data_IF_387778592667
#
_entry.id   IF_387778592667
#
_cell.length_a   1.000
_cell.length_b   1.000
_cell.length_c   1.000
_cell.angle_alpha   90.00
_cell.angle_beta   90.00
_cell.angle_gamma   90.00
#
_symmetry.space_group_name_H-M   'P 1'
#
loop_
_entity.id
_entity.type
_entity.pdbx_description
1 polymer ?
#
# COMPACT_ATOMS: atom_id res chain seq x y z
N UNK A 1 8.91 4.33 -76.70
CA UNK A 1 9.34 3.30 -75.75
C UNK A 1 10.06 4.51 -74.60
N UNK A 2 8.72 4.38 -73.93
CA UNK A 2 8.35 4.86 -72.76
C UNK A 2 8.57 4.25 -71.03
N UNK A 3 9.69 3.18 -70.79
CA UNK A 3 9.65 2.58 -69.81
C UNK A 3 10.21 3.24 -69.19
N UNK A 4 10.13 4.54 -68.64
CA UNK A 4 11.00 5.43 -67.63
C UNK A 4 10.07 4.35 -66.02
N UNK A 5 11.11 3.73 -65.98
CA UNK A 5 11.61 2.51 -64.69
C UNK A 5 10.35 3.10 -63.71
N UNK A 6 9.13 2.64 -63.56
CA UNK A 6 8.49 2.48 -62.16
C UNK A 6 9.14 1.96 -61.33
N UNK A 7 9.70 1.21 -61.22
CA UNK A 7 11.21 0.91 -60.48
C UNK A 7 11.60 1.94 -59.86
N UNK A 8 12.45 2.77 -60.56
CA UNK A 8 13.24 4.02 -59.39
C UNK A 8 12.21 4.84 -59.69
N UNK A 9 10.98 5.20 -59.67
CA UNK A 9 10.03 6.41 -59.01
C UNK A 9 9.61 5.17 -57.70
N UNK A 10 8.99 4.39 -58.14
CA UNK A 10 9.05 3.69 -56.11
C UNK A 10 10.49 3.43 -55.26
N UNK A 11 11.47 3.03 -56.14
CA UNK A 11 12.90 3.66 -54.93
C UNK A 11 13.51 5.28 -54.76
N UNK A 12 13.14 5.63 -55.28
CA UNK A 12 12.87 7.21 -55.05
C UNK A 12 12.16 7.58 -54.11
N UNK A 13 11.18 6.70 -54.47
CA UNK A 13 9.38 6.94 -53.34
C UNK A 13 10.03 6.61 -51.90
N UNK A 14 10.39 5.46 -51.82
CA UNK A 14 10.95 4.19 -50.76
C UNK A 14 12.08 5.32 -49.61
N UNK A 15 12.77 5.93 -50.47
CA UNK A 15 14.03 6.39 -50.23
C UNK A 15 13.57 8.37 -49.61
N UNK A 16 12.51 8.52 -50.19
CA UNK A 16 12.00 9.96 -49.50
C UNK A 16 11.68 9.36 -48.42
N UNK A 17 10.66 8.24 -47.94
CA UNK A 17 10.01 7.64 -46.46
C UNK A 17 10.93 7.47 -45.45
N UNK A 18 12.45 6.52 -46.21
CA UNK A 18 13.40 6.81 -45.03
C UNK A 18 14.26 7.93 -44.52
N UNK A 19 14.44 9.13 -45.56
CA UNK A 19 15.03 9.92 -45.55
C UNK A 19 14.13 11.30 -44.35
N UNK A 20 12.63 10.98 -44.68
CA UNK A 20 11.49 12.27 -43.96
C UNK A 20 11.01 11.27 -42.44
N UNK A 21 11.46 9.99 -42.62
CA UNK A 21 11.27 9.14 -41.49
C UNK A 21 11.95 9.50 -39.77
N UNK A 22 13.17 10.38 -40.15
CA UNK A 22 13.97 10.99 -39.36
C UNK A 22 13.14 12.43 -38.31
N UNK A 23 12.44 11.45 -37.19
CA UNK A 23 11.82 12.11 -36.53
C UNK A 23 12.78 12.70 -35.68
N UNK A 24 12.23 14.05 -35.77
CA UNK A 24 13.77 14.51 -34.66
C UNK A 24 13.62 14.60 -33.54
N UNK A 25 14.22 13.59 -32.91
CA UNK A 25 14.23 13.31 -31.28
C UNK A 25 15.33 13.99 -30.83
N UNK A 26 16.29 15.07 -31.04
CA UNK A 26 16.98 15.12 -30.67
C UNK A 26 17.02 16.23 -29.65
N UNK A 27 15.86 17.00 -29.53
CA UNK A 27 15.30 18.48 -28.45
C UNK A 27 14.14 17.76 -27.97
N UNK A 28 14.00 16.24 -27.11
CA UNK A 28 13.27 15.87 -26.29
C UNK A 28 13.93 16.50 -25.26
N UNK A 29 13.93 18.33 -25.10
CA UNK A 29 14.01 19.16 -23.79
C UNK A 29 12.81 18.46 -21.87
N UNK A 30 13.06 17.53 -21.40
CA UNK A 30 12.53 17.07 -20.46
C UNK A 30 11.45 18.42 -19.93
N UNK A 31 10.04 17.89 -20.03
CA UNK A 31 9.33 18.84 -19.94
C UNK A 31 9.19 19.70 -18.51
N UNK A 32 9.40 20.39 -18.33
CA UNK A 32 9.82 21.61 -17.24
C UNK A 32 8.92 20.91 -15.83
N UNK A 33 9.27 20.99 -14.67
CA UNK A 33 8.49 20.63 -13.74
C UNK A 33 7.21 21.73 -13.72
N UNK A 34 5.83 20.72 -13.44
CA UNK A 34 4.54 22.09 -13.74
C UNK A 34 5.10 23.32 -12.42
N UNK A 35 3.83 24.45 -12.63
CA UNK A 35 3.80 24.88 -11.11
C UNK A 35 3.13 24.68 -10.20
N UNK A 36 3.60 24.15 -9.16
CA UNK A 36 3.36 24.33 -7.76
C UNK A 36 2.12 24.90 -7.23
N UNK A 37 2.16 26.58 -7.86
CA UNK A 37 1.85 27.79 -7.37
C UNK A 37 1.84 28.42 -5.94
N UNK A 38 1.40 28.30 -4.91
CA UNK A 38 1.92 29.10 -3.45
C UNK A 38 2.69 28.09 -2.76
N UNK A 39 2.86 26.80 -3.14
CA UNK A 39 3.46 25.80 -2.26
C UNK A 39 4.69 25.41 -2.49
N UNK A 40 6.21 25.25 -1.73
CA UNK A 40 7.01 24.88 -2.14
C UNK A 40 7.61 23.39 -1.42
N UNK A 41 8.05 22.15 -2.70
CA UNK A 41 8.37 21.56 -2.20
C UNK A 41 10.16 21.21 -2.05
N UNK A 42 10.53 22.38 -2.26
CA UNK A 42 12.02 22.43 -2.54
C UNK A 42 12.92 21.17 -1.58
N UNK A 43 12.31 21.58 0.06
CA UNK A 43 12.67 20.46 1.43
C UNK A 43 11.27 19.56 1.36
N UNK A 44 11.50 18.59 0.90
CA UNK A 44 9.96 17.53 0.43
C UNK A 44 10.31 16.75 1.38
N UNK A 45 9.56 16.26 2.71
CA UNK A 45 10.12 15.46 3.56
C UNK A 45 9.01 14.76 4.11
N UNK A 46 8.37 13.18 3.90
CA UNK A 46 7.57 12.37 4.36
C UNK A 46 8.00 11.23 5.45
N UNK A 47 6.68 11.38 6.48
CA UNK A 47 7.38 10.64 7.68
C UNK A 47 5.90 9.76 7.40
N UNK A 48 6.12 8.48 8.35
CA UNK A 48 4.81 7.34 7.99
C UNK A 48 5.18 5.63 8.53
N UNK A 49 4.59 4.82 8.00
CA UNK A 49 4.52 3.67 7.62
C UNK A 49 4.89 3.12 6.56
N UNK A 50 4.92 1.61 6.24
CA UNK A 50 4.79 1.06 4.93
C UNK A 50 4.58 1.79 3.72
N UNK A 51 2.94 2.20 3.95
CA UNK A 51 2.37 3.19 2.49
C UNK A 51 3.54 4.46 2.24
N UNK A 52 3.78 4.58 3.16
CA UNK A 52 5.01 5.81 3.14
C UNK A 52 6.56 5.18 2.21
N UNK A 53 6.69 4.30 3.01
CA UNK A 53 8.02 3.54 2.72
C UNK A 53 8.10 3.36 1.01
N UNK A 54 6.97 2.79 0.32
CA UNK A 54 6.74 1.94 -1.04
C UNK A 54 6.68 0.09 -0.47
N UNK A 55 6.23 0.30 0.14
CA UNK A 55 6.19 -1.35 0.60
C UNK A 55 5.25 -1.99 -0.01
N UNK A 56 5.28 -3.05 -0.76
CA UNK A 56 4.86 -3.87 -1.29
C UNK A 56 5.14 -5.07 -1.20
N UNK A 57 4.09 -6.07 -1.28
CA UNK A 57 3.98 -7.60 -1.84
C UNK A 57 4.53 -8.12 -0.45
N UNK A 58 4.71 -7.66 0.81
CA UNK A 58 5.39 -8.05 1.58
C UNK A 58 7.00 -7.96 1.66
N UNK A 59 7.14 -6.82 1.33
CA UNK A 59 9.08 -6.63 1.20
C UNK A 59 8.67 -5.08 0.94
N UNK A 60 10.23 -4.85 1.76
CA UNK A 60 10.74 -3.46 1.23
C UNK A 60 11.78 -3.46 -0.09
N UNK A 61 11.56 -3.07 -1.18
CA UNK A 61 12.26 -3.41 -2.69
C UNK A 61 12.41 -1.86 -3.41
N UNK A 62 13.84 -2.17 -4.04
CA UNK A 62 14.07 -0.61 -4.91
C UNK A 62 13.02 -0.61 -5.84
N UNK A 63 12.45 -1.69 -6.45
CA UNK A 63 11.71 -1.50 -7.65
C UNK A 63 9.89 -1.43 -7.54
N UNK A 64 9.40 -1.24 -6.03
CA UNK A 64 8.52 -1.05 -5.85
C UNK A 64 8.61 0.77 -5.38
N UNK A 65 10.00 1.16 -4.08
CA UNK A 65 9.68 1.97 -3.55
C UNK A 65 10.23 3.47 -4.21
N UNK A 66 10.88 3.23 -5.71
CA UNK A 66 10.72 4.51 -6.64
C UNK A 66 9.42 4.89 -7.35
N UNK A 67 8.05 4.16 -7.01
CA UNK A 67 7.11 3.93 -7.12
C UNK A 67 6.35 4.45 -6.26
N UNK A 68 7.31 5.01 -4.79
CA UNK A 68 5.74 4.50 -3.73
C UNK A 68 5.41 6.44 -3.99
N UNK A 69 4.05 7.25 -3.14
CA UNK A 69 3.55 7.89 -3.45
C UNK A 69 4.10 9.27 -3.50
N UNK A 70 5.19 9.61 -2.49
CA UNK A 70 5.84 10.24 -2.20
C UNK A 70 7.10 10.54 -3.17
N UNK A 71 7.31 9.29 -3.68
CA UNK A 71 8.50 9.50 -4.66
C UNK A 71 7.91 9.87 -6.43
N UNK A 72 6.61 9.60 -6.45
CA UNK A 72 6.03 10.14 -7.62
C UNK A 72 5.62 11.82 -8.14
N UNK A 73 5.32 11.95 -6.46
CA UNK A 73 5.21 13.67 -6.41
C UNK A 73 6.62 14.46 -6.50
N UNK A 74 7.44 13.43 -5.81
CA UNK A 74 9.08 14.50 -5.93
C UNK A 74 9.44 14.48 -7.14
N UNK A 75 9.12 13.24 -7.75
CA UNK A 75 9.31 13.80 -9.51
C UNK A 75 8.44 14.74 -9.99
N UNK A 76 7.25 14.67 -10.21
CA UNK A 76 6.34 15.42 -10.59
C UNK A 76 7.10 16.35 -10.54
N UNK A 77 7.23 17.26 -9.16
CA UNK A 77 7.51 18.73 -8.89
C UNK A 77 9.11 18.71 -9.08
N UNK A 78 9.80 17.98 -9.18
CA UNK A 78 11.39 17.87 -9.82
C UNK A 78 11.95 18.25 -8.27
N UNK A 79 11.20 17.76 -7.25
CA UNK A 79 12.00 17.92 -6.14
C UNK A 79 13.56 16.66 -5.47
N UNK A 80 13.92 17.49 -5.00
CA UNK A 80 15.40 16.24 -4.84
C UNK A 80 14.70 15.52 -3.31
N UNK A 81 15.37 14.07 -3.64
CA UNK A 81 13.90 13.19 -2.72
C UNK A 81 14.83 12.04 -2.48
N UNK A 82 15.10 11.58 -1.31
CA UNK A 82 16.05 10.28 -1.15
C UNK A 82 15.30 9.63 -0.26
N UNK A 83 15.30 8.36 -0.45
CA UNK A 83 14.83 7.27 0.36
C UNK A 83 15.51 6.21 0.68
N UNK A 84 15.49 5.23 1.88
CA UNK A 84 15.96 4.43 2.20
C UNK A 84 15.62 3.31 1.48
N UNK A 85 16.70 3.06 0.17
CA UNK A 85 16.54 2.04 -0.92
C UNK A 85 17.08 0.38 -0.75
N UNK A 86 16.61 0.11 -0.65
CA UNK A 86 16.54 -2.05 -0.75
C UNK A 86 17.11 -2.38 -1.62
N UNK A 87 17.67 -3.03 -2.01
CA UNK A 87 17.95 -3.92 -3.41
C UNK A 87 16.78 -5.08 -3.34
N UNK A 88 16.46 -4.81 -5.02
CA UNK A 88 15.55 -6.66 -5.23
C UNK A 88 15.85 -7.90 -4.19
N UNK A 89 15.56 -8.68 -3.80
CA UNK A 89 13.88 -8.54 -3.80
C UNK A 89 13.53 -7.90 -2.03
N UNK A 90 14.60 -7.44 -1.59
CA UNK A 90 14.25 -6.72 -0.37
C UNK A 90 14.75 -7.14 0.69
N UNK A 91 14.03 -6.03 1.58
CA UNK A 91 14.13 -6.50 3.50
C UNK A 91 12.84 -6.93 3.59
N UNK A 92 12.48 -8.18 3.39
CA UNK A 92 11.38 -8.62 3.87
C UNK A 92 11.38 -10.27 3.42
N UNK A 93 10.00 -10.74 3.29
CA UNK A 93 9.69 -12.12 2.67
C UNK A 93 9.37 -11.62 1.22
N UNK A 94 9.24 -11.60 -0.01
CA UNK A 94 9.06 -10.79 -0.98
C UNK A 94 8.10 -11.89 -1.68
N UNK A 95 6.56 -11.39 -1.69
CA UNK A 95 5.88 -12.44 -2.28
C UNK A 95 5.79 -12.40 -3.54
N UNK A 96 5.71 -13.54 -4.65
CA UNK A 96 5.23 -13.73 -6.15
C UNK A 96 4.44 -14.66 -6.56
N UNK A 97 4.20 -14.20 -7.87
CA UNK A 97 3.72 -15.41 -8.29
C UNK A 97 4.39 -16.54 -8.45
N UNK A 98 3.66 -17.83 -7.85
CA UNK A 98 4.14 -19.00 -8.64
C UNK A 98 3.71 -19.52 -9.99
N UNK A 99 2.14 -19.51 -9.81
CA UNK A 99 1.41 -19.69 -11.15
C UNK A 99 0.23 -19.06 -11.24
N UNK A 100 -0.44 -18.78 -12.72
CA UNK A 100 -1.84 -18.26 -12.81
C UNK A 100 -2.81 -18.99 -13.12
N UNK A 101 -2.29 -20.36 -13.35
CA UNK A 101 -3.70 -21.35 -13.53
C UNK A 101 -2.97 -22.79 -12.74
N UNK A 102 -3.78 -23.10 -11.79
CA UNK A 102 -4.29 -22.05 -11.01
C UNK A 102 -3.29 -21.07 -10.33
N UNK A 103 -3.98 -19.85 -9.77
CA UNK A 103 -3.31 -18.61 -8.87
C UNK A 103 -2.37 -19.25 -7.95
N UNK A 104 -1.48 -19.56 -8.02
CA UNK A 104 -0.46 -19.95 -6.50
C UNK A 104 0.50 -18.48 -6.37
N UNK A 105 0.57 -18.66 -4.82
CA UNK A 105 1.66 -17.80 -4.91
C UNK A 105 3.07 -18.19 -4.52
N UNK A 106 4.25 -17.74 -4.03
CA UNK A 106 5.38 -18.19 -3.16
C UNK A 106 6.03 -17.50 -2.69
N UNK A 107 6.53 -17.55 -1.55
CA UNK A 107 7.61 -16.73 -0.83
C UNK A 107 9.07 -16.53 -1.43
N UNK A 108 9.62 -15.97 -1.72
CA UNK A 108 11.08 -15.51 -2.26
C UNK A 108 11.86 -15.21 -0.92
N UNK A 109 12.53 -16.32 -0.37
CA UNK A 109 12.99 -16.22 0.38
C UNK A 109 14.42 -15.42 0.65
N UNK A 110 15.12 -15.27 -0.44
CA UNK A 110 16.28 -14.20 -0.67
C UNK A 110 16.06 -13.03 -0.03
N UNK A 111 16.76 -12.72 0.73
CA UNK A 111 16.84 -10.93 1.06
C UNK A 111 18.11 -10.53 0.78
N UNK A 112 17.69 -8.89 0.44
CA UNK A 112 18.26 -7.76 -0.68
C UNK A 112 19.39 -7.02 0.84
N UNK A 113 20.18 -5.48 -0.05
CA UNK A 113 20.37 -5.41 1.21
C UNK A 113 20.34 -3.43 0.76
N UNK A 114 20.24 -3.24 2.07
CA UNK A 114 20.22 -1.57 2.23
C UNK A 114 21.80 -1.35 1.18
N UNK A 115 20.88 0.12 0.30
CA UNK A 115 21.59 0.53 -0.78
C UNK A 115 22.41 1.73 -0.24
N UNK A 116 22.28 2.88 0.56
CA UNK A 116 22.48 3.88 0.39
C UNK A 116 22.71 4.29 1.93
N UNK A 117 22.80 3.13 2.70
CA UNK A 117 22.89 3.53 4.18
C UNK A 117 24.11 4.86 4.80
N UNK A 118 25.44 4.95 3.70
CA UNK A 118 26.19 6.11 4.19
C UNK A 118 25.67 6.99 3.61
N UNK A 119 24.50 7.29 3.02
CA UNK A 119 24.16 8.98 2.44
C UNK A 119 24.35 9.84 3.98
N UNK A 120 24.62 10.75 3.30
CA UNK A 120 25.30 11.45 4.80
C UNK A 120 24.09 12.53 5.24
N UNK A 121 23.29 12.58 4.70
CA UNK A 121 21.87 13.88 5.09
C UNK A 121 20.66 12.74 5.90
N UNK A 122 20.08 12.80 6.83
CA UNK A 122 18.25 12.19 6.83
C UNK A 122 18.10 11.76 5.24
N UNK A 123 16.85 10.83 5.28
CA UNK A 123 16.58 10.75 3.99
C UNK A 123 15.18 11.70 3.71
N UNK A 124 14.69 11.72 2.77
CA UNK A 124 13.67 12.50 2.53
C UNK A 124 12.17 11.71 3.01
N UNK A 125 12.13 10.69 2.39
CA UNK A 125 11.31 10.10 3.26
C UNK A 125 11.39 8.65 4.45
N UNK A 126 11.11 9.09 5.56
CA UNK A 126 11.15 8.73 7.06
C UNK A 126 10.16 7.50 6.87
N UNK A 127 9.60 6.70 6.52
CA UNK A 127 8.58 5.83 6.55
C UNK A 127 9.14 4.42 6.84
N UNK A 128 8.96 3.94 7.75
CA UNK A 128 9.18 2.75 8.68
C UNK A 128 7.80 1.72 8.31
N UNK A 129 7.86 0.50 7.52
CA UNK A 129 6.72 -0.66 7.53
C UNK A 129 6.88 -0.70 8.70
N UNK A 130 5.80 -1.20 9.54
CA UNK A 130 5.70 -1.51 10.69
C UNK A 130 5.55 -0.57 11.61
N UNK A 131 5.40 0.51 11.85
CA UNK A 131 4.99 1.45 12.40
C UNK A 131 3.76 1.88 12.79
N UNK A 132 3.82 2.57 14.59
CA UNK A 132 2.93 3.28 14.95
C UNK A 132 2.75 4.66 15.25
N UNK A 133 2.00 5.01 15.53
CA UNK A 133 1.68 6.79 16.13
C UNK A 133 2.81 6.83 16.66
N UNK A 134 3.21 6.43 17.86
CA UNK A 134 3.88 6.37 19.07
C UNK A 134 5.24 6.29 18.15
N UNK A 135 5.91 5.55 17.34
CA UNK A 135 7.62 5.28 16.54
C UNK A 135 7.49 6.53 15.74
N UNK A 136 7.16 7.76 14.97
CA UNK A 136 7.57 8.96 14.33
C UNK A 136 8.40 9.55 15.80
N UNK A 137 7.79 9.87 16.87
CA UNK A 137 8.18 11.18 17.59
C UNK A 137 9.27 10.33 19.16
N UNK A 138 8.83 8.70 19.48
CA UNK A 138 9.67 8.45 20.16
C UNK A 138 10.79 7.28 19.39
N UNK A 139 10.98 6.44 18.70
CA UNK A 139 11.84 5.28 18.18
C UNK A 139 13.10 5.97 17.76
N UNK A 140 13.95 5.61 17.93
CA UNK A 140 15.22 5.97 17.35
C UNK A 140 16.21 5.01 16.93
N UNK A 141 15.63 3.80 17.10
CA UNK A 141 16.38 2.93 16.90
C UNK A 141 15.54 1.17 17.28
N UNK A 142 15.60 0.10 16.83
CA UNK A 142 14.58 -0.63 16.74
C UNK A 142 14.57 -1.24 17.63
N UNK A 143 15.32 -1.13 19.06
CA UNK A 143 15.26 -1.89 20.61
C UNK A 143 14.34 -0.75 21.27
N UNK A 144 14.05 0.46 20.79
CA UNK A 144 12.99 1.29 21.51
C UNK A 144 11.66 1.65 20.77
N UNK A 145 11.40 0.71 19.59
CA UNK A 145 10.22 0.63 18.88
C UNK A 145 8.72 0.00 19.55
N UNK A 146 7.55 0.66 19.45
CA UNK A 146 6.42 -0.03 20.05
C UNK A 146 6.41 -1.67 19.90
N UNK A 147 6.79 -2.11 18.58
CA UNK A 147 6.54 -3.67 18.70
C UNK A 147 7.89 -4.26 19.76
N UNK A 148 8.63 -3.56 19.75
CA UNK A 148 10.07 -4.14 20.34
C UNK A 148 9.79 -4.12 21.94
N UNK A 149 9.13 -3.56 22.36
CA UNK A 149 8.02 -3.34 24.12
C UNK A 149 7.36 -4.16 23.94
N UNK A 150 6.50 -4.88 23.13
CA UNK A 150 6.04 -6.25 23.11
C UNK A 150 6.63 -7.58 22.77
N UNK A 151 7.70 -7.05 22.46
CA UNK A 151 8.91 -8.93 22.19
C UNK A 151 8.88 -8.91 20.37
N UNK A 152 8.71 -8.19 19.48
CA UNK A 152 8.61 -8.05 18.50
C UNK A 152 9.82 -7.09 17.58
N UNK A 153 10.70 -7.52 17.51
CA UNK A 153 11.87 -6.55 16.67
C UNK A 153 11.41 -6.36 15.37
N UNK A 154 12.01 -5.06 14.83
CA UNK A 154 11.46 -4.82 13.56
C UNK A 154 13.35 -3.58 13.04
N UNK A 155 13.62 -4.43 12.76
CA UNK A 155 15.43 -3.78 12.06
C UNK A 155 15.00 -2.80 10.65
N UNK A 156 13.46 -2.74 10.75
CA UNK A 156 14.24 -1.72 9.29
C UNK A 156 14.07 -0.33 10.05
N UNK A 157 13.81 -0.24 11.48
CA UNK A 157 13.49 1.09 11.67
C UNK A 157 15.02 1.77 11.78
N UNK A 158 16.43 0.29 12.18
CA UNK A 158 17.60 1.04 12.13
C UNK A 158 18.11 1.39 10.71
N UNK A 159 17.30 0.53 9.69
CA UNK A 159 17.97 0.95 7.98
C UNK A 159 17.54 2.33 7.67
N UNK A 160 16.08 2.79 7.88
CA UNK A 160 15.80 4.35 7.68
C UNK A 160 16.30 5.32 8.83
N UNK A 161 16.30 4.97 9.82
CA UNK A 161 16.50 6.15 10.95
C UNK A 161 18.36 6.23 11.35
N UNK A 162 19.14 5.22 11.37
CA UNK A 162 20.17 5.24 10.96
C UNK A 162 20.99 5.69 12.52
N UNK A 163 20.22 5.69 13.39
CA UNK A 163 20.96 6.46 14.90
C UNK A 163 20.70 7.96 14.64
N UNK A 164 20.57 8.24 13.80
CA UNK A 164 19.90 10.02 13.81
C UNK A 164 19.30 11.09 14.06
N UNK A 165 18.37 10.28 15.61
CA UNK A 165 17.29 10.56 16.08
C UNK A 165 16.08 9.38 15.25
N UNK A 166 14.89 10.38 15.73
CA UNK A 166 13.63 9.62 15.38
C UNK A 166 12.87 10.40 13.95
N UNK A 167 11.60 9.79 13.27
CA UNK A 167 11.64 10.04 11.46
C UNK A 167 11.00 11.64 12.07
N UNK A 168 10.47 12.15 13.51
CA UNK A 168 10.04 13.11 13.25
C UNK A 168 11.60 14.56 13.50
N UNK A 169 12.20 14.02 14.28
CA UNK A 169 13.73 14.82 14.52
C UNK A 169 14.36 14.96 13.26
N UNK A 170 14.88 13.89 12.51
CA UNK A 170 15.22 14.09 11.10
C UNK A 170 14.52 14.50 10.35
N UNK A 171 13.07 14.80 10.52
CA UNK A 171 12.44 15.68 9.10
C UNK A 171 12.86 17.29 10.02
N UNK A 172 12.30 17.58 10.99
CA UNK A 172 12.51 18.72 11.53
C UNK A 172 13.85 19.34 11.23
N UNK A 173 15.17 18.82 11.34
CA UNK A 173 16.56 19.03 11.04
C UNK A 173 16.68 19.21 9.69
N UNK A 174 16.00 18.90 8.50
CA UNK A 174 15.58 18.97 7.46
C UNK A 174 14.78 20.83 6.91
N UNK A 175 14.17 21.52 8.21
CA UNK A 175 13.88 22.37 7.70
C UNK A 175 12.54 22.19 6.70
N UNK A 176 11.77 21.78 6.59
CA UNK A 176 11.18 21.15 5.40
C UNK A 176 10.15 22.41 5.03
N UNK A 177 9.79 22.25 3.46
CA UNK A 177 9.12 23.48 3.18
C UNK A 177 7.57 22.68 3.04
N UNK A 178 7.73 21.53 2.70
CA UNK A 178 6.28 20.97 2.82
C UNK A 178 6.39 19.32 3.25
N UNK A 179 5.92 19.20 4.36
CA UNK A 179 5.75 17.87 5.37
C UNK A 179 4.67 16.64 5.13
N UNK A 180 5.00 15.55 4.39
CA UNK A 180 3.63 14.60 4.62
C UNK A 180 3.66 13.49 6.11
N UNK A 181 2.76 13.56 6.71
CA UNK A 181 2.66 12.38 7.77
C UNK A 181 1.74 11.93 7.85
N UNK A 182 1.77 10.25 7.14
CA UNK A 182 0.87 9.17 7.09
C UNK A 182 0.75 8.10 7.95
N UNK A 183 0.37 8.31 9.28
CA UNK A 183 0.72 6.98 10.09
C UNK A 183 -0.54 6.89 10.93
N UNK A 184 -0.53 5.71 11.58
CA UNK A 184 -1.52 5.08 12.15
C UNK A 184 -2.78 3.83 11.88
N UNK A 185 -2.97 3.77 10.68
CA UNK A 185 -3.34 2.34 10.28
C UNK A 185 -2.49 1.36 11.19
N UNK A 186 -1.18 0.91 11.49
CA UNK A 186 -0.87 -0.17 12.58
C UNK A 186 -1.59 -0.63 13.26
N UNK A 187 -1.89 0.74 14.23
CA UNK A 187 -2.63 0.69 15.64
C UNK A 187 -3.71 -0.06 15.58
N UNK A 188 -4.27 0.01 14.37
CA UNK A 188 -5.52 -0.99 14.37
C UNK A 188 -5.33 -2.24 12.96
N UNK A 189 -4.84 -2.11 12.06
CA UNK A 189 -4.37 -2.91 11.14
C UNK A 189 -3.81 -4.39 11.95
N UNK A 190 -2.80 -4.56 12.83
CA UNK A 190 -2.88 -5.72 13.40
C UNK A 190 -3.62 -6.51 13.76
N UNK A 191 -4.58 -5.25 14.76
CA UNK A 191 -5.71 -6.26 15.76
C UNK A 191 -6.50 -6.94 14.29
N UNK A 192 -6.79 -6.15 13.48
CA UNK A 192 -7.93 -6.85 12.45
C UNK A 192 -7.37 -8.04 11.69
N UNK A 193 -5.33 -7.98 11.17
CA UNK A 193 -5.33 -8.96 10.54
C UNK A 193 -4.80 -9.96 11.61
N UNK A 194 -4.65 -10.40 12.74
CA UNK A 194 -4.83 -11.16 13.65
C UNK A 194 -6.07 -11.81 14.35
N UNK A 195 -7.22 -11.94 13.95
CA UNK A 195 -8.46 -12.21 14.25
C UNK A 195 -8.50 -11.72 15.48
N UNK A 196 -8.66 -10.23 15.61
CA UNK A 196 -8.74 -9.70 16.92
C UNK A 196 -8.27 -10.27 18.54
N UNK A 197 -6.94 -10.50 18.41
CA UNK A 197 -6.30 -11.25 19.17
C UNK A 197 -5.08 -10.55 19.97
N UNK A 198 -4.63 -9.59 18.69
CA UNK A 198 -3.80 -8.53 18.78
C UNK A 198 -4.18 -7.19 19.81
N UNK A 199 -4.15 -6.70 20.48
CA UNK A 199 -4.89 -5.37 20.89
C UNK A 199 -4.41 -4.50 19.68
N UNK A 200 -5.35 -3.71 19.98
CA UNK A 200 -5.53 -2.05 19.24
C UNK A 200 -5.11 -1.25 19.70
N UNK A 201 -4.50 -0.14 19.29
CA UNK A 201 -3.98 0.91 20.22
C UNK A 201 -5.51 1.96 20.50
N UNK A 202 -5.49 1.62 21.70
CA UNK A 202 -6.63 2.35 22.61
C UNK A 202 -6.91 4.00 22.20
N UNK A 203 -8.58 4.39 21.50
CA UNK A 203 -8.74 5.60 21.26
C UNK A 203 -8.22 6.87 21.38
N UNK A 204 -8.21 6.76 23.19
CA UNK A 204 -8.13 7.85 23.85
C UNK A 204 -6.11 7.95 23.69
N UNK A 205 -5.78 6.98 23.57
CA UNK A 205 -3.77 6.59 23.54
C UNK A 205 -3.46 7.29 22.33
N UNK A 206 -4.14 6.65 21.05
CA UNK A 206 -4.34 6.97 19.92
C UNK A 206 -4.47 8.51 19.74
N UNK A 207 -5.28 9.62 20.37
CA UNK A 207 -6.08 10.77 20.57
C UNK A 207 -4.61 11.61 21.59
N UNK A 208 -4.05 11.05 22.33
CA UNK A 208 -2.89 11.59 23.12
C UNK A 208 -1.73 11.64 21.95
N UNK A 209 -1.42 10.81 21.62
CA UNK A 209 0.11 10.09 20.76
C UNK A 209 -0.10 11.17 19.09
N UNK A 210 -1.41 11.25 18.82
CA UNK A 210 -1.63 12.21 17.43
C UNK A 210 -1.32 13.88 18.11
N UNK A 211 -2.24 14.14 19.72
CA UNK A 211 -2.12 15.30 20.10
C UNK A 211 -0.66 15.98 20.13
N UNK A 212 0.41 15.09 20.54
CA UNK A 212 1.61 15.50 20.62
C UNK A 212 2.49 15.51 19.22
N UNK A 213 2.23 14.56 18.47
CA UNK A 213 2.30 14.68 17.22
C UNK A 213 2.38 15.95 16.04
N UNK A 214 0.91 16.12 16.22
CA UNK A 214 0.07 17.31 15.68
C UNK A 214 0.90 18.57 16.23
N UNK A 215 1.14 18.84 17.66
CA UNK A 215 2.03 19.99 18.43
C UNK A 215 3.40 20.16 17.59
N UNK A 216 3.95 18.48 17.84
CA UNK A 216 5.35 18.48 17.68
C UNK A 216 5.53 19.43 15.63
N UNK A 217 4.41 18.68 14.74
CA UNK A 217 4.01 19.36 13.40
C UNK A 217 4.17 20.55 13.50
N UNK A 218 3.39 21.11 14.43
CA UNK A 218 2.70 22.57 13.94
C UNK A 218 3.92 23.53 14.01
N UNK A 219 4.58 23.26 14.86
CA UNK A 219 5.79 24.04 15.45
C UNK A 219 7.00 24.18 14.43
N UNK A 220 6.39 23.58 13.27
CA UNK A 220 7.75 23.33 12.37
C UNK A 220 7.60 24.22 11.00
N UNK A 221 6.87 25.51 11.48
CA UNK A 221 6.43 26.89 10.33
C UNK A 221 6.55 26.30 8.89
N UNK A 222 5.66 25.25 9.09
CA UNK A 222 5.66 24.23 7.11
C UNK A 222 4.53 24.01 7.15
N UNK A 223 4.29 24.18 5.79
CA UNK A 223 3.10 23.17 5.33
C UNK A 223 3.23 21.70 5.26
N UNK A 224 1.60 21.35 5.84
CA UNK A 224 1.83 19.79 6.88
C UNK A 224 0.36 19.22 6.11
N UNK A 225 0.61 18.23 5.15
CA UNK A 225 -0.41 17.00 5.05
C UNK A 225 -0.11 16.10 5.74
N UNK A 226 -1.74 15.63 6.30
CA UNK A 226 -1.96 14.50 6.85
C UNK A 226 -3.29 13.96 5.90
N UNK A 227 -2.76 12.30 6.06
CA UNK A 227 -4.12 11.57 5.79
C UNK A 227 -4.55 10.39 6.96
N UNK A 228 -6.38 10.56 6.80
CA UNK A 228 -7.18 9.61 7.67
C UNK A 228 -6.82 8.27 7.23
N UNK A 229 -7.16 7.32 8.19
CA UNK A 229 -6.90 6.33 8.57
C UNK A 229 -7.86 5.24 7.30
N UNK A 230 -7.47 4.50 6.18
CA UNK A 230 -8.43 3.68 4.88
C UNK A 230 -9.59 2.79 6.00
N UNK A 231 -10.47 2.08 5.62
CA UNK A 231 -11.19 1.04 6.09
C UNK A 231 -10.29 -0.29 5.90
N UNK A 232 -10.06 -0.34 7.32
CA UNK A 232 -8.51 -1.57 7.07
C UNK A 232 -9.40 -3.34 6.94
N UNK A 233 -10.83 -3.19 6.93
CA UNK A 233 -11.34 -4.56 6.68
C UNK A 233 -12.09 -4.52 5.31
N UNK A 234 -11.98 -3.45 4.18
CA UNK A 234 -12.28 -3.73 3.36
C UNK A 234 -10.71 -3.83 1.76
N UNK A 235 -9.89 -4.05 2.37
CA UNK A 235 -9.01 -4.53 1.69
C UNK A 235 -8.73 -6.05 1.03
N UNK A 236 -8.24 -6.46 0.25
CA UNK A 236 -8.37 -7.58 -0.56
C UNK A 236 -8.24 -8.61 0.67
N UNK A 237 -7.32 -8.41 1.63
CA UNK A 237 -6.67 -9.38 2.63
C UNK A 237 -8.05 -9.42 3.46
N UNK A 238 -8.96 -8.90 3.58
CA UNK A 238 -10.47 -9.83 3.90
C UNK A 238 -11.36 -9.95 3.20
N UNK A 239 -11.28 -9.31 1.66
CA UNK A 239 -12.59 -9.58 0.40
C UNK A 239 -11.95 -10.71 -0.34
N UNK A 240 -11.33 -11.20 -0.19
CA UNK A 240 -10.45 -12.07 -1.39
C UNK A 240 -11.14 -13.55 -0.83
N UNK A 241 -11.02 -13.95 0.24
CA UNK A 241 -11.65 -15.14 0.62
C UNK A 241 -13.11 -15.00 1.61
N UNK A 242 -14.35 -15.51 1.04
CA UNK A 242 -15.60 -15.37 1.86
C UNK A 242 -15.73 -16.03 2.65
N UNK A 243 -16.60 -15.88 3.66
CA UNK A 243 -16.85 -16.59 4.89
C UNK A 243 -17.63 -17.64 4.59
N UNK A 244 -17.18 -18.10 2.98
CA UNK A 244 -18.15 -19.62 2.34
C UNK A 244 -17.08 -19.86 1.12
N UNK A 245 -17.61 -21.17 0.91
CA UNK A 245 -17.46 -21.46 -0.52
C UNK A 245 -18.05 -22.18 -1.60
N UNK A 246 -17.76 -23.13 -2.45
CA UNK A 246 -18.82 -23.80 -3.33
C UNK A 246 -18.35 -24.94 -3.38
N UNK A 247 -18.89 -26.04 -3.24
CA UNK A 247 -18.91 -27.39 -3.50
C UNK A 247 -18.48 -27.50 -4.61
N UNK A 248 -17.64 -28.40 -5.14
CA UNK A 248 -16.80 -28.62 -6.64
C UNK A 248 -17.77 -29.31 -7.58
N UNK A 249 -18.62 -30.16 -7.12
CA UNK A 249 -19.48 -31.49 -7.31
C UNK A 249 -20.83 -30.77 -8.02
N UNK A 250 -21.40 -30.14 -6.56
CA UNK A 250 -22.86 -29.52 -6.83
C UNK A 250 -23.01 -28.29 -6.89
N UNK A 251 -21.86 -27.16 -6.90
CA UNK A 251 -21.84 -26.10 -6.95
C UNK A 251 -22.78 -25.50 -5.80
N UNK A 252 -23.23 -26.12 -4.83
CA UNK A 252 -23.45 -25.30 -3.69
C UNK A 252 -22.82 -24.38 -2.80
N UNK A 253 -23.33 -23.71 -2.32
CA UNK A 253 -22.72 -22.66 -1.32
C UNK A 253 -22.10 -23.12 0.20
N UNK A 254 -21.22 -23.47 0.80
CA UNK A 254 -21.20 -24.04 1.80
C UNK A 254 -20.24 -22.78 3.28
N UNK A 255 -21.17 -22.56 3.58
CA UNK A 255 -20.46 -21.10 4.42
C UNK A 255 -19.58 -21.89 5.93
N UNK A 256 -18.36 -21.09 6.09
CA UNK A 256 -17.40 -21.78 6.86
C UNK A 256 -18.14 -21.98 8.62
N UNK A 257 -17.36 -22.79 8.90
CA UNK A 257 -17.17 -22.48 10.15
C UNK A 257 -16.12 -22.13 10.93
N UNK A 258 -15.69 -20.77 12.12
CA UNK A 258 -14.99 -20.52 12.47
C UNK A 258 -14.81 -20.39 14.49
N UNK A 259 -13.70 -20.39 14.64
CA UNK A 259 -13.21 -20.16 16.02
C UNK A 259 -13.56 -18.84 16.43
N UNK A 260 -14.27 -18.52 17.43
CA UNK A 260 -14.41 -17.03 18.06
C UNK A 260 -14.34 -16.97 19.24
N UNK A 261 -14.21 -15.68 19.90
CA UNK A 261 -14.65 -15.81 21.48
C UNK A 261 -15.45 -16.24 22.04
N UNK A 262 -16.55 -16.16 21.58
CA UNK A 262 -18.01 -16.75 21.84
C UNK A 262 -18.42 -18.76 22.08
N UNK A 263 -17.00 -18.98 20.89
CA UNK A 263 -16.77 -20.72 20.45
C UNK A 263 -16.95 -20.72 19.25
N UNK A 264 -16.99 -21.74 19.02
CA UNK A 264 -16.84 -22.33 17.39
C UNK A 264 -18.28 -21.94 16.87
N UNK A 265 -19.00 -21.28 15.71
CA UNK A 265 -19.75 -21.03 14.94
C UNK A 265 -19.73 -20.48 13.34
N UNK A 266 -21.06 -21.16 12.45
CA UNK A 266 -21.22 -20.94 11.46
C UNK A 266 -21.12 -19.23 10.91
N UNK A 267 -20.11 -19.10 10.34
CA UNK A 267 -19.53 -17.83 10.21
C UNK A 267 -21.05 -17.41 8.71
N UNK A 268 -21.14 -16.09 8.89
CA UNK A 268 -22.43 -15.24 7.78
C UNK A 268 -21.88 -14.43 6.83
N UNK A 269 -22.21 -14.78 5.68
CA UNK A 269 -21.86 -13.74 4.52
C UNK A 269 -22.11 -12.12 4.62
N UNK A 270 -21.03 -11.07 4.64
CA UNK A 270 -21.85 -9.86 5.13
C UNK A 270 -21.69 -9.44 6.19
N UNK A 271 -21.34 -10.38 7.35
CA UNK A 271 -21.14 -10.11 8.59
C UNK A 271 -19.83 -10.27 9.22
N UNK A 272 -19.56 -11.70 8.83
CA UNK A 272 -17.97 -11.68 9.00
C UNK A 272 -17.07 -12.04 8.10
N UNK A 273 -15.71 -11.60 8.45
CA UNK A 273 -14.54 -11.68 7.59
C UNK A 273 -13.70 -12.66 7.71
N UNK A 274 -13.12 -13.34 6.50
CA UNK A 274 -12.03 -14.16 6.63
C UNK A 274 -10.39 -13.99 6.14
N UNK A 275 -9.67 -14.01 6.77
CA UNK A 275 -8.51 -13.15 6.18
C UNK A 275 -8.27 -14.53 4.76
N UNK A 276 -6.95 -13.58 4.28
CA UNK A 276 -6.20 -14.24 3.27
C UNK A 276 -5.22 -15.01 3.83
N UNK A 277 -4.84 -15.07 4.93
CA UNK A 277 -4.42 -15.87 5.99
C UNK A 277 -4.83 -17.63 6.13
N UNK A 278 -5.99 -17.32 5.45
CA UNK A 278 -6.93 -18.84 5.86
C UNK A 278 -6.65 -19.69 4.31
N UNK A 279 -5.97 -19.09 3.23
CA UNK A 279 -5.87 -19.72 2.24
C UNK A 279 -5.02 -21.02 2.56
N UNK A 280 -3.64 -20.84 3.33
CA UNK A 280 -2.89 -21.49 3.68
C UNK A 280 -3.86 -23.06 4.55
N UNK A 281 -4.87 -22.47 4.91
CA UNK A 281 -5.07 -23.66 5.88
C UNK A 281 -6.47 -24.26 4.78
N UNK A 282 -7.09 -23.86 3.93
CA UNK A 282 -8.43 -24.46 3.45
C UNK A 282 -7.77 -25.38 2.46
N UNK A 283 -6.50 -25.02 1.83
CA UNK A 283 -6.15 -26.27 0.59
C UNK A 283 -5.04 -26.25 0.66
N UNK A 284 -4.12 -27.46 0.27
CA UNK A 284 -2.88 -27.88 0.24
C UNK A 284 -2.11 -27.20 -1.12
N UNK A 285 -0.76 -27.61 -1.48
CA UNK A 285 -0.23 -26.97 -2.05
C UNK A 285 -0.46 -27.02 -3.33
N UNK A 286 -1.43 -28.17 -3.64
CA UNK A 286 -1.77 -29.13 -4.96
C UNK A 286 -3.23 -27.91 -5.42
N UNK A 287 -4.00 -27.43 -4.20
CA UNK A 287 -5.21 -26.52 -4.38
C UNK A 287 -6.23 -27.81 -4.23
N UNK A 288 -6.10 -28.93 -3.08
CA UNK A 288 -7.37 -29.42 -2.84
C UNK A 288 -7.81 -29.35 -1.66
N UNK A 289 -9.06 -29.09 -1.26
CA UNK A 289 -9.51 -29.21 0.34
C UNK A 289 -9.17 -30.04 1.23
N UNK A 290 -8.35 -29.22 2.44
CA UNK A 290 -8.24 -29.98 3.77
C UNK A 290 -9.06 -30.56 4.53
N UNK A 291 -10.38 -29.86 4.45
CA UNK A 291 -11.41 -29.90 5.07
C UNK A 291 -11.73 -28.50 6.45
N UNK A 292 -10.16 -27.75 6.38
CA UNK A 292 -10.83 -26.58 7.47
C UNK A 292 -11.95 -26.25 6.88
N UNK A 293 -12.52 -25.37 8.12
CA UNK A 293 -13.63 -24.23 7.74
C UNK A 293 -15.37 -25.16 7.46
N UNK A 294 -15.16 -26.72 7.14
CA UNK A 294 -16.07 -27.46 6.84
C UNK A 294 -17.09 -28.13 7.61
N UNK A 295 -16.59 -28.07 9.05
CA UNK A 295 -17.29 -28.54 9.69
C UNK A 295 -17.16 -27.42 11.65
N UNK A 296 -18.16 -28.06 12.29
CA UNK A 296 -17.41 -27.45 13.53
C UNK A 296 -16.53 -28.54 14.17
N UNK A 297 -16.07 -29.38 14.67
CA UNK A 297 -14.88 -30.16 14.57
C UNK A 297 -13.77 -29.30 14.20
N UNK A 298 -13.44 -29.22 12.77
CA UNK A 298 -12.42 -28.43 12.13
C UNK A 298 -12.82 -27.12 11.97
N UNK A 299 -12.92 -25.89 12.56
CA UNK A 299 -13.46 -24.80 12.43
C UNK A 299 -11.81 -23.98 11.78
N UNK A 300 -12.88 -22.98 11.18
CA UNK A 300 -11.03 -21.87 10.66
C UNK A 300 -10.86 -21.77 12.07
N UNK A 301 -9.24 -21.19 12.99
CA UNK A 301 -8.91 -20.73 13.70
C UNK A 301 -9.53 -19.27 13.90
N UNK A 302 -9.76 -19.09 15.03
CA UNK A 302 -9.76 -17.34 15.45
C UNK A 302 -8.72 -16.24 15.08
N UNK A 303 -7.75 -16.44 14.64
CA UNK A 303 -6.49 -16.06 14.22
C UNK A 303 -6.93 -15.60 12.62
N UNK A 304 -7.32 -16.08 11.98
CA UNK A 304 -8.17 -15.97 10.48
C UNK A 304 -9.22 -15.73 10.33
N UNK A 305 -10.15 -15.16 11.60
CA UNK A 305 -11.64 -14.98 11.63
C UNK A 305 -11.84 -13.53 11.70
N UNK A 306 -12.44 -13.08 11.61
CA UNK A 306 -13.17 -11.39 11.99
C UNK A 306 -14.41 -11.78 12.02
N UNK A 307 -14.92 -11.72 13.71
CA UNK A 307 -16.74 -12.21 13.71
C UNK A 307 -17.22 -11.07 13.80
N UNK A 308 -18.35 -10.44 13.62
CA UNK A 308 -19.23 -9.34 13.17
C UNK A 308 -19.12 -8.30 14.56
N UNK A 309 -18.75 -9.01 15.19
CA UNK A 309 -18.27 -7.79 17.13
C UNK A 309 -17.18 -7.06 17.02
N UNK A 310 -16.18 -7.93 15.99
CA UNK A 310 -14.74 -7.62 16.02
C UNK A 310 -14.96 -6.52 14.79
N UNK A 311 -15.85 -6.90 13.80
CA UNK A 311 -15.51 -6.23 12.15
C UNK A 311 -16.59 -4.92 13.37
N UNK A 312 -17.35 -4.98 14.03
CA UNK A 312 -17.79 -3.88 14.28
C UNK A 312 -16.61 -2.88 15.52
N UNK A 313 -16.05 -3.39 16.06
CA UNK A 313 -15.07 -2.95 17.08
C UNK A 313 -13.86 -2.13 15.99
N UNK A 314 -13.38 -2.84 14.68
CA UNK A 314 -12.54 -2.53 14.23
C UNK A 314 -12.89 -0.78 13.58
N UNK A 315 -13.98 -1.13 12.59
CA UNK A 315 -14.82 -0.08 12.09
C UNK A 315 -15.15 1.15 13.02
N UNK A 316 -15.52 0.92 14.29
CA UNK A 316 -15.92 2.18 15.54
C UNK A 316 -14.24 2.82 15.64
N UNK A 317 -13.66 1.88 15.77
CA UNK A 317 -12.19 2.33 15.94
C UNK A 317 -11.43 3.40 14.87
N UNK A 318 -11.27 3.05 13.99
CA UNK A 318 -11.24 3.47 12.19
C UNK A 318 -12.04 4.82 12.25
N UNK A 319 -12.90 5.16 12.55
CA UNK A 319 -14.39 5.99 12.76
C UNK A 319 -13.64 7.08 14.16
N UNK A 320 -13.63 6.62 15.25
CA UNK A 320 -12.89 7.63 16.02
C UNK A 320 -11.35 8.25 16.07
N UNK A 321 -10.61 7.43 15.60
CA UNK A 321 -9.19 7.77 14.78
C UNK A 321 -9.22 8.63 13.96
N UNK A 322 -10.20 8.79 13.18
CA UNK A 322 -10.32 9.69 12.32
C UNK A 322 -10.63 10.70 12.60
N UNK A 323 -12.24 10.75 13.41
CA UNK A 323 -12.86 11.91 13.87
C UNK A 323 -11.36 12.60 14.35
N UNK A 324 -10.85 12.13 15.50
CA UNK A 324 -9.72 12.54 16.21
C UNK A 324 -8.66 13.65 15.05
N UNK A 325 -8.06 12.62 13.92
CA UNK A 325 -7.52 13.56 12.72
C UNK A 325 -8.17 14.86 12.47
N UNK A 326 -9.39 14.48 11.82
CA UNK A 326 -9.88 15.63 11.51
C UNK A 326 -9.59 16.98 12.21
N UNK A 327 -10.49 16.71 13.75
CA UNK A 327 -10.10 17.47 14.66
C UNK A 327 -8.74 18.14 14.84
N UNK A 328 -7.84 17.69 14.89
CA UNK A 328 -6.20 18.08 15.10
C UNK A 328 -5.84 18.56 13.89
N UNK A 329 -6.38 18.19 12.74
CA UNK A 329 -6.16 18.50 10.98
C UNK A 329 -6.69 20.01 11.37
N UNK A 330 -8.05 20.33 11.55
CA UNK A 330 -8.74 21.34 11.96
C UNK A 330 -7.72 22.43 12.21
N UNK A 331 -7.52 22.30 14.03
CA UNK A 331 -6.66 23.01 14.71
C UNK A 331 -5.58 23.72 14.68
N UNK A 332 -4.83 22.68 13.57
CA UNK A 332 -3.59 22.85 13.32
C UNK A 332 -3.09 23.63 11.48
N UNK A 333 -4.64 23.62 11.26
CA UNK A 333 -4.31 24.06 10.13
C UNK A 333 -4.04 23.22 8.57
N UNK A 334 -3.71 22.20 8.54
CA UNK A 334 -2.96 21.25 7.86
C UNK A 334 -4.23 20.73 7.10
N UNK A 335 -3.70 20.66 5.95
CA UNK A 335 -4.28 19.62 4.73
C UNK A 335 -4.69 18.32 5.55
N UNK A 336 -5.31 17.94 5.34
CA UNK A 336 -6.59 16.23 5.74
C UNK A 336 -7.07 15.50 4.05
N UNK A 337 -6.28 14.66 3.58
CA UNK A 337 -6.41 13.47 2.97
C UNK A 337 -7.65 12.61 3.26
N UNK A 338 -8.67 12.74 2.78
CA UNK A 338 -9.99 11.83 3.08
C UNK A 338 -9.79 10.33 2.72
N UNK A 339 -8.83 9.66 2.61
CA UNK A 339 -8.37 8.80 1.56
C UNK A 339 -9.34 7.19 2.39
N UNK A 340 -10.00 7.14 3.54
CA UNK A 340 -10.90 6.85 3.73
C UNK A 340 -12.04 6.45 3.06
N UNK A 341 -12.90 7.82 3.14
CA UNK A 341 -14.20 7.91 2.30
C UNK A 341 -13.52 7.99 0.51
N UNK A 342 -12.20 7.80 0.23
CA UNK A 342 -12.10 7.40 -1.73
C UNK A 342 -11.58 5.83 -1.45
N UNK A 343 -11.30 5.08 -0.15
CA UNK A 343 -11.03 4.07 -0.69
C UNK A 343 -12.33 3.12 -0.56
N UNK A 344 -13.41 3.42 0.61
CA UNK A 344 -14.62 2.69 0.47
C UNK A 344 -15.30 3.16 -0.80
N UNK A 345 -14.94 3.93 -1.51
CA UNK A 345 -15.93 4.49 -2.73
C UNK A 345 -15.22 3.38 -3.96
N UNK A 346 -13.96 3.20 -4.17
CA UNK A 346 -13.70 2.46 -4.74
C UNK A 346 -13.53 1.03 -4.84
N UNK A 347 -13.50 0.38 -3.41
CA UNK A 347 -14.21 -0.90 -3.14
C UNK A 347 -15.28 -1.36 -3.12
N UNK A 348 -16.52 0.14 -3.24
CA UNK A 348 -17.65 -0.31 -3.49
C UNK A 348 -17.88 -0.39 -5.33
N UNK A 349 -17.25 0.55 -5.73
CA UNK A 349 -18.32 1.12 -7.08
C UNK A 349 -16.73 0.76 -8.20
N UNK A 350 -15.51 0.89 -7.61
CA UNK A 350 -14.27 0.82 -8.48
C UNK A 350 -13.96 2.25 -8.88
N UNK A 351 -12.56 2.70 -10.01
CA UNK A 351 -12.59 3.74 -10.09
C UNK A 351 -12.13 4.03 -11.25
N UNK A 352 -12.36 5.11 -12.68
CA UNK A 352 -11.71 4.84 -13.66
C UNK A 352 -10.65 5.85 -13.83
N UNK A 353 -9.39 5.91 -14.13
CA UNK A 353 -8.10 6.91 -14.01
C UNK A 353 -7.52 6.56 -15.41
N UNK A 354 -7.09 7.65 -16.04
CA UNK A 354 -6.39 7.84 -17.38
C UNK A 354 -7.03 6.45 -18.02
N UNK A 355 -7.91 6.39 -18.58
CA UNK A 355 -9.03 5.34 -19.18
C UNK A 355 -8.77 3.78 -18.67
N UNK A 356 -8.22 3.74 -17.52
CA UNK A 356 -8.17 2.34 -16.95
C UNK A 356 -9.15 2.09 -15.65
N UNK A 357 -10.03 0.89 -15.96
CA UNK A 357 -10.64 0.89 -14.20
C UNK A 357 -10.06 0.00 -13.25
N UNK A 358 -10.00 0.57 -12.22
CA UNK A 358 -9.11 0.17 -11.20
C UNK A 358 -10.59 -1.06 -9.76
N UNK A 359 -10.45 -1.45 -9.10
CA UNK A 359 -11.18 -2.14 -8.74
C UNK A 359 -10.07 -2.70 -6.80
N UNK A 360 -10.93 -3.12 -5.76
CA UNK A 360 -9.90 -3.68 -4.98
C UNK A 360 -10.22 -5.28 -5.29
N UNK A 361 -10.40 -5.51 -6.14
CA UNK A 361 -10.33 -6.99 -6.32
C UNK A 361 -8.80 -7.59 -6.57
N UNK A 362 -8.59 -8.84 -5.91
CA UNK A 362 -7.36 -9.42 -5.63
C UNK A 362 -6.84 -9.64 -6.88
N UNK A 363 -5.37 -8.94 -7.26
CA UNK A 363 -4.75 -9.48 -8.12
C UNK A 363 -5.28 -8.91 -9.72
N UNK A 364 -6.46 -8.79 -9.85
CA UNK A 364 -7.17 -7.86 -11.32
C UNK A 364 -7.60 -6.90 -11.03
N UNK A 365 -7.69 -6.11 -10.18
CA UNK A 365 -8.22 -5.02 -9.54
C UNK A 365 -7.40 -4.10 -9.93
N UNK A 366 -5.81 -4.36 -10.04
CA UNK A 366 -4.94 -2.90 -9.99
C UNK A 366 -4.49 -1.97 -9.03
N UNK A 367 -4.95 -2.00 -7.72
CA UNK A 367 -4.66 -1.22 -7.26
C UNK A 367 -3.82 -1.98 -6.33
N UNK A 368 -3.93 -3.39 -5.32
CA UNK A 368 -3.14 -3.96 -4.41
C UNK A 368 -2.29 -4.87 -4.95
N UNK A 369 -0.91 -4.66 -4.26
CA UNK A 369 0.10 -5.21 -4.39
C UNK A 369 -0.39 -7.17 -4.11
N UNK A 370 0.35 -8.21 -4.10
CA UNK A 370 0.61 -9.29 -3.71
C UNK A 370 -0.01 -10.12 -1.82
N UNK A 371 0.62 -8.95 -1.37
CA UNK A 371 0.14 -9.05 -0.13
C UNK A 371 -1.77 -8.78 0.22
N UNK A 372 -1.96 -7.94 -0.26
CA UNK A 372 -3.47 -7.78 -0.53
C UNK A 372 -3.69 -6.72 0.35
N UNK A 373 -2.93 -5.87 0.75
CA UNK A 373 -2.73 -5.01 1.99
C UNK A 373 -2.05 -3.76 0.92
N UNK A 374 -1.03 -3.51 1.00
CA UNK A 374 -0.87 -2.27 0.48
C UNK A 374 -0.75 -2.40 -1.42
N UNK A 375 -0.52 -0.76 -1.94
CA UNK A 375 -1.02 -0.64 -2.71
C UNK A 375 0.03 -0.79 -4.10
N UNK A 376 0.08 -1.28 -5.21
CA UNK A 376 0.48 -1.51 -6.37
C UNK A 376 1.16 -0.25 -6.88
N UNK A 377 2.29 -0.23 -7.66
CA UNK A 377 2.80 1.37 -8.35
C UNK A 377 1.55 2.18 -8.48
N UNK A 378 0.45 1.81 -9.96
CA UNK A 378 -0.13 2.48 -9.84
C UNK A 378 -1.51 2.78 -8.38
N UNK A 379 -1.54 1.50 -8.04
CA UNK A 379 -2.64 2.29 -7.01
C UNK A 379 -1.57 3.45 -6.03
N UNK A 380 -0.19 3.29 -5.80
CA UNK A 380 0.22 4.50 -5.04
C UNK A 380 0.54 6.07 -5.53
N UNK A 381 0.27 5.72 -7.23
CA UNK A 381 0.29 6.27 -8.06
C UNK A 381 -1.55 7.51 -8.25
N UNK A 382 -2.21 7.06 -7.63
CA UNK A 382 -3.63 7.26 -7.33
C UNK A 382 -3.25 7.78 -6.19
N UNK A 383 -2.93 7.48 -4.85
CA UNK A 383 -3.04 7.60 -3.28
C UNK A 383 -1.94 8.86 -3.50
N UNK A 384 -1.22 9.13 -4.25
CA UNK A 384 -0.13 10.80 -4.80
C UNK A 384 -1.38 11.31 -5.74
N UNK A 385 -2.08 10.93 -5.94
CA UNK A 385 -2.86 12.11 -6.67
C UNK A 385 -4.43 12.33 -5.92
N UNK A 386 -4.93 11.64 -4.79
CA UNK A 386 -5.22 11.78 -3.70
C UNK A 386 -4.58 13.31 -2.50
N UNK A 387 -3.54 12.89 -2.38
CA UNK A 387 -2.23 13.97 -1.85
C UNK A 387 -1.92 15.38 -2.63
N UNK A 388 -2.11 15.36 -3.85
CA UNK A 388 -2.05 16.66 -5.02
C UNK A 388 -3.33 17.15 -4.84
N UNK A 389 -5.08 16.61 -4.99
CA UNK A 389 -5.58 17.25 -4.41
C UNK A 389 -6.28 17.91 -3.23
N UNK A 390 -5.50 16.95 -2.66
CA UNK A 390 -6.05 17.89 -0.87
C UNK A 390 -4.91 19.22 -0.52
N UNK A 391 -4.16 19.40 -1.15
CA UNK A 391 -2.87 20.28 -1.52
C UNK A 391 -3.17 21.63 -2.34
N UNK A 392 -3.74 20.93 -3.65
CA UNK A 392 -4.47 21.91 -4.39
C UNK A 392 -5.44 22.66 -3.45
N UNK A 393 -6.36 21.90 -2.77
CA UNK A 393 -7.99 22.48 -2.14
C UNK A 393 -7.46 23.20 -1.48
N UNK A 394 -5.97 22.74 -0.23
CA UNK A 394 -6.03 23.66 1.56
C UNK A 394 -5.50 25.27 0.38
N UNK A 395 -4.51 24.58 -0.51
CA UNK A 395 -3.21 26.46 -0.57
C UNK A 395 -3.80 27.06 -2.21
N UNK A 396 -4.81 26.58 -2.44
CA UNK A 396 -5.24 27.12 -4.13
C UNK A 396 -4.02 26.97 -4.84
N UNK A 397 -3.34 25.18 -4.71
CA UNK A 397 -2.50 25.16 -6.53
C UNK A 397 -2.85 24.52 -7.24
N UNK A 398 -1.90 24.18 -8.58
CA UNK A 398 -2.45 24.11 -9.25
C UNK A 398 -1.34 22.66 -9.70
N UNK A 399 -0.97 22.08 -8.70
CA UNK A 399 -0.44 20.66 -9.18
C UNK A 399 -1.33 19.53 -9.94
N UNK A 400 -0.85 19.50 -11.38
CA UNK A 400 -1.64 18.11 -12.09
C UNK A 400 -1.11 16.89 -11.56
N UNK A 401 -2.34 16.64 -11.77
CA UNK A 401 -2.89 14.56 -11.26
C UNK A 401 -1.37 14.02 -11.82
N UNK A 402 -0.47 12.96 -11.48
CA UNK A 402 0.02 12.03 -11.67
C UNK A 402 -0.65 11.24 -12.78
N UNK A 403 -0.38 11.07 -14.23
CA UNK A 403 -0.67 10.15 -15.15
C UNK A 403 -0.49 8.67 -15.22
N UNK A 404 -1.15 7.78 -14.07
CA UNK A 404 -1.16 6.48 -13.48
C UNK A 404 -1.13 5.75 -15.00
N UNK A 405 -1.55 5.86 -16.09
CA UNK A 405 -1.46 5.07 -17.12
C UNK A 405 0.07 4.89 -17.58
N UNK A 406 1.04 5.90 -17.24
CA UNK A 406 2.49 5.69 -17.38
C UNK A 406 3.59 4.98 -16.59
N UNK A 407 2.86 4.46 -15.64
CA UNK A 407 3.33 4.16 -14.24
C UNK A 407 3.24 2.39 -14.45
N UNK A 408 4.38 1.45 -14.12
CA UNK A 408 4.20 0.29 -14.52
C UNK A 408 2.69 -0.27 -13.43
N UNK A 409 2.11 -0.96 -14.44
CA UNK A 409 0.57 -1.44 -13.73
C UNK A 409 1.48 -2.77 -12.98
N UNK A 410 -0.02 -3.60 -11.93
CA UNK A 410 0.04 -4.80 -11.46
C UNK A 410 0.04 -6.07 -12.77
N UNK A 411 -0.08 -6.85 -12.21
CA UNK A 411 0.00 -8.08 -13.07
C UNK A 411 -1.22 -7.68 -14.33
N UNK A 412 -0.99 -7.52 -15.71
CA UNK A 412 -1.94 -7.99 -16.71
C UNK A 412 -2.77 -8.92 -17.13
N UNK A 413 -3.21 -9.57 -16.93
CA UNK A 413 -3.53 -11.24 -17.45
C UNK A 413 -4.53 -11.15 -18.08
N UNK A 414 -4.49 -11.81 -19.22
CA UNK A 414 -4.79 -12.13 -20.72
C UNK A 414 -6.68 -12.80 -20.71
N UNK A 415 -6.45 -13.42 -19.47
CA UNK A 415 -7.50 -14.81 -19.02
C UNK A 415 -7.57 -14.30 -17.53
N UNK A 416 -8.97 -15.02 -17.18
CA UNK A 416 -9.51 -15.34 -15.85
C UNK A 416 -8.21 -15.97 -15.04
N UNK A 417 -7.55 -15.62 -13.93
CA UNK A 417 -6.98 -16.43 -13.05
C UNK A 417 -8.21 -17.17 -12.78
N UNK A 418 -7.48 -19.12 -12.53
CA UNK A 418 -8.28 -20.21 -12.00
C UNK A 418 -7.72 -19.95 -10.67
N UNK A 419 -8.94 -20.51 -10.13
CA UNK A 419 -8.13 -20.27 -8.35
C UNK A 419 -8.80 -21.89 -8.11
N UNK A 420 -8.43 -22.20 -6.76
CA UNK A 420 -8.34 -23.39 -6.61
C UNK A 420 -9.42 -24.28 -6.36
N UNK A 421 -9.63 -25.30 -6.09
CA UNK A 421 -11.08 -26.50 -5.41
C UNK A 421 -12.07 -24.95 -5.09
N UNK A 422 -11.59 -24.92 -3.82
CA UNK A 422 -12.74 -24.23 -3.14
C UNK A 422 -12.52 -22.65 -3.33
N UNK A 423 -11.94 -22.48 -5.01
CA UNK A 423 -12.66 -20.93 -5.05
C UNK A 423 -11.11 -19.58 -4.70
N UNK A 424 -10.54 -19.97 -4.06
CA UNK A 424 -9.17 -19.34 -3.25
C UNK A 424 -8.03 -19.42 -3.54
N UNK A 425 -7.51 -18.28 -4.13
CA UNK A 425 -6.03 -18.15 -4.61
C UNK A 425 -5.19 -19.35 -3.42
N UNK A 426 -3.95 -20.24 -4.22
CA UNK A 426 -3.25 -21.31 -3.38
C UNK A 426 -1.81 -20.24 -2.54
N UNK A 427 -1.97 -20.09 -1.44
CA UNK A 427 -1.04 -19.35 -0.81
C UNK A 427 -0.29 -20.05 0.24
N UNK A 428 1.24 -20.39 0.39
CA UNK A 428 1.49 -21.48 1.23
C UNK A 428 1.94 -20.97 2.34
N UNK A 429 1.75 -22.08 3.71
CA UNK A 429 2.03 -21.55 4.82
C UNK A 429 3.07 -20.68 4.94
N UNK A 430 2.57 -19.89 6.08
CA UNK A 430 4.18 -18.71 5.98
C UNK A 430 4.71 -17.53 5.34
N UNK A 431 3.41 -16.87 3.92
CA UNK A 431 3.46 -16.38 3.06
C UNK A 431 3.35 -15.20 4.02
N UNK A 432 2.27 -14.96 5.06
CA UNK A 432 1.53 -13.85 4.78
C UNK A 432 2.24 -13.86 6.58
N UNK A 433 2.84 -14.35 7.20
CA UNK A 433 3.08 -14.37 8.64
C UNK A 433 4.05 -13.36 9.24
N UNK A 434 4.86 -12.44 8.34
CA UNK A 434 6.07 -11.41 8.61
C UNK A 434 5.76 -10.22 8.35
N UNK A 435 3.56 -10.04 7.64
CA UNK A 435 4.27 -8.58 6.79
C UNK A 435 4.00 -7.30 8.16
N UNK A 436 5.04 -6.50 7.45
CA UNK A 436 5.18 -5.45 8.35
C UNK A 436 4.33 -4.40 7.01
N UNK A 437 2.97 -3.94 8.28
CA UNK A 437 2.24 -3.11 7.90
C UNK A 437 2.17 -1.93 7.97
#
# INVERSE_FOLDING_TARGET
MKYINRFLLLSLLLVFFVVAGCEDRSELNQPSAPSTGQVSFERFVVMGNSLTAGYQSGSLYQSAQVYSFSKQIANLVSAKFEQPLASDPGLGSRIEVASVSPFALKTNKSVGAPINLSYAAPYNNLGVPGAFVYDIVNTTKTADSYTAKAGSLNPIFDVVLRGQGSAFRQAKAQKPTMLFCWIGNNDILGHATSGGTVPLTDPNVFGALWKQLADSLGSLNTKVVIANIPSVTSIPFFTTIPPATKNPATGQIILFYGQTKTGVRQLVIGQDLVTLQASALLTDASGNPTGVGLSPTKPLPDAVVLDKDEVAIVKNTVASYNQTLATLAASKGFAIVDINTFFNNVAANGIVVDGTKFTAEFVNGGLFSLDGVHPSNQGYAIVANEFIKAINLKWGSNIPAINVATVPGSLVLAKKVTTSLMGTPIIPKGTLDNLLF
#
